data_IF_959240312515
#
_entry.id   IF_959240312515
#
_cell.length_a   1.000
_cell.length_b   1.000
_cell.length_c   1.000
_cell.angle_alpha   90.00
_cell.angle_beta   90.00
_cell.angle_gamma   90.00
#
_symmetry.space_group_name_H-M   'P 1'
#
loop_
_entity.id
_entity.type
_entity.pdbx_description
1 polymer ?
#
# COMPACT_ATOMS: atom_id res chain seq x y z
N UNK A 1 63.79 6.58 -35.27
CA UNK A 1 62.21 6.22 -35.39
C UNK A 1 62.14 4.89 -34.51
N UNK A 2 61.15 4.81 -33.51
CA UNK A 2 60.35 5.68 -32.49
C UNK A 2 60.25 5.33 -31.52
N UNK A 3 60.59 5.85 -29.83
CA UNK A 3 60.56 4.99 -28.88
C UNK A 3 59.20 5.41 -28.58
N UNK A 4 58.45 4.35 -28.29
CA UNK A 4 56.59 4.02 -27.46
C UNK A 4 57.23 4.42 -26.46
N UNK A 5 57.24 5.29 -25.82
CA UNK A 5 56.47 5.61 -24.17
C UNK A 5 54.80 4.77 -23.59
N UNK A 6 55.26 3.65 -22.99
CA UNK A 6 53.50 3.69 -22.33
C UNK A 6 53.58 4.38 -21.44
N UNK A 7 52.73 5.34 -21.02
CA UNK A 7 52.36 6.58 -19.99
C UNK A 7 51.34 5.12 -18.92
N UNK A 8 51.49 5.29 -17.71
CA UNK A 8 50.68 4.18 -17.29
C UNK A 8 49.49 5.24 -16.96
N UNK A 9 48.06 5.36 -16.76
CA UNK A 9 47.30 5.99 -16.11
C UNK A 9 46.69 5.44 -15.33
N UNK A 10 46.65 6.22 -14.25
CA UNK A 10 46.45 6.09 -12.83
C UNK A 10 44.67 6.54 -12.77
N UNK A 11 44.06 5.55 -12.68
CA UNK A 11 42.60 5.65 -12.08
C UNK A 11 42.22 6.02 -11.05
N UNK A 12 41.51 7.29 -11.31
CA UNK A 12 40.91 7.87 -9.86
C UNK A 12 40.07 6.90 -9.14
N UNK A 13 41.31 7.47 -7.37
CA UNK A 13 40.88 6.66 -6.47
C UNK A 13 38.85 7.67 -6.38
N UNK A 14 37.99 6.57 -5.84
CA UNK A 14 36.90 6.93 -5.77
C UNK A 14 36.96 7.33 -4.73
N UNK A 15 36.42 8.63 -4.33
CA UNK A 15 35.56 9.35 -2.73
C UNK A 15 34.97 8.42 -2.35
N UNK A 16 35.55 8.10 -0.67
CA UNK A 16 34.74 7.17 -0.17
C UNK A 16 32.73 7.90 -0.20
N UNK A 17 31.95 6.71 -0.65
CA UNK A 17 30.72 6.85 -0.80
C UNK A 17 30.58 6.43 0.99
N UNK A 18 29.98 7.15 1.21
CA UNK A 18 29.35 6.88 2.73
C UNK A 18 28.32 6.00 2.95
N UNK A 19 28.50 5.21 3.43
CA UNK A 19 27.15 3.93 3.53
C UNK A 19 25.88 4.92 4.16
N UNK A 20 24.80 4.62 3.12
CA UNK A 20 23.56 4.99 3.90
C UNK A 20 23.56 4.80 5.08
N UNK A 21 23.43 5.53 5.96
CA UNK A 21 22.26 5.25 7.54
C UNK A 21 21.55 4.52 7.57
N UNK A 22 21.46 3.03 8.01
CA UNK A 22 20.79 1.90 8.11
C UNK A 22 20.02 2.72 8.92
N UNK A 23 18.56 2.93 8.59
CA UNK A 23 17.26 3.90 9.47
C UNK A 23 16.78 2.08 10.90
N UNK A 24 17.15 3.34 11.51
CA UNK A 24 17.00 2.33 12.90
C UNK A 24 16.06 1.56 13.38
N UNK A 25 16.48 0.36 13.22
CA UNK A 25 15.31 -1.04 13.24
C UNK A 25 14.28 -1.03 14.39
N UNK A 26 13.16 -0.66 13.76
CA UNK A 26 12.59 -0.72 15.26
C UNK A 26 12.85 -1.64 16.52
N UNK A 27 12.52 -0.59 17.92
CA UNK A 27 12.53 -1.36 18.76
C UNK A 27 11.86 -2.65 19.17
N UNK A 28 11.71 -3.49 19.34
CA UNK A 28 11.29 -5.29 19.26
C UNK A 28 9.84 -4.91 18.79
N UNK A 29 9.35 -5.56 17.45
CA UNK A 29 8.12 -5.57 17.18
C UNK A 29 7.21 -6.54 18.09
N UNK A 30 7.26 -5.95 19.17
CA UNK A 30 6.46 -6.49 20.46
C UNK A 30 5.32 -5.58 20.98
N UNK A 31 4.17 -6.34 20.87
CA UNK A 31 3.01 -5.17 21.83
C UNK A 31 2.28 -6.28 22.51
N UNK A 32 1.74 -5.19 23.83
CA UNK A 32 0.73 -5.77 24.10
C UNK A 32 -0.74 -6.61 23.19
N UNK A 33 -0.62 -7.53 23.10
CA UNK A 33 -1.89 -8.36 22.47
C UNK A 33 -2.57 -7.95 23.45
N UNK A 34 -3.64 -8.12 24.96
CA UNK A 34 -4.40 -7.96 25.20
C UNK A 34 -4.82 -6.44 25.11
N UNK A 35 -4.32 -5.94 25.41
CA UNK A 35 -4.69 -4.93 25.45
C UNK A 35 -4.67 -4.08 23.85
N UNK A 36 -4.20 -4.69 22.58
CA UNK A 36 -4.39 -4.47 21.01
C UNK A 36 -5.84 -5.22 20.43
N UNK A 37 -6.34 -6.53 21.41
CA UNK A 37 -7.60 -7.32 21.52
C UNK A 37 -8.58 -6.30 22.13
N UNK A 38 -8.41 -5.58 23.27
CA UNK A 38 -9.44 -4.73 23.76
C UNK A 38 -9.90 -3.73 23.04
N UNK A 39 -9.30 -3.02 21.90
CA UNK A 39 -9.57 -1.90 21.00
C UNK A 39 -11.06 -2.42 20.54
N UNK A 40 -11.78 -1.32 20.35
CA UNK A 40 -12.78 -1.31 19.17
C UNK A 40 -12.33 -1.39 17.71
N UNK A 41 -13.58 -1.45 16.72
CA UNK A 41 -12.81 -1.35 15.37
C UNK A 41 -12.24 -0.39 14.92
N UNK A 42 -13.13 0.82 15.76
CA UNK A 42 -12.61 2.06 15.19
C UNK A 42 -11.58 2.62 16.03
N UNK A 43 -11.03 1.86 17.23
CA UNK A 43 -9.71 2.02 17.57
C UNK A 43 -8.37 1.69 17.17
N UNK A 44 -8.70 0.46 16.27
CA UNK A 44 -8.05 -0.83 16.44
C UNK A 44 -7.91 -0.14 14.60
N UNK A 45 -8.83 -0.27 13.73
CA UNK A 45 -8.62 -0.17 12.10
C UNK A 45 -8.79 1.51 11.65
N UNK A 46 -9.37 2.50 12.46
CA UNK A 46 -9.29 3.62 12.22
C UNK A 46 -8.59 4.86 12.52
N UNK A 47 -8.21 4.58 13.47
CA UNK A 47 -7.27 5.39 14.62
C UNK A 47 -5.61 5.72 13.47
N UNK A 48 -5.13 6.91 13.00
CA UNK A 48 -4.13 6.22 11.85
C UNK A 48 -3.26 6.22 12.84
N UNK A 49 -2.76 6.68 14.16
CA UNK A 49 -1.60 6.87 14.96
C UNK A 49 -2.33 5.77 16.53
N UNK A 50 -2.86 4.69 15.87
CA UNK A 50 -2.92 3.83 16.87
C UNK A 50 -3.48 2.36 16.69
N UNK A 51 -3.81 1.51 17.77
CA UNK A 51 -4.26 -0.15 16.60
C UNK A 51 -2.68 -0.46 16.15
N UNK A 52 -3.31 -1.50 14.75
CA UNK A 52 -1.83 -2.23 13.84
C UNK A 52 -1.02 -1.05 12.97
N UNK A 53 -1.70 0.24 13.13
CA UNK A 53 -0.94 0.80 12.08
C UNK A 53 0.47 1.45 12.98
N UNK A 54 0.33 1.94 14.65
CA UNK A 54 1.29 2.04 15.19
C UNK A 54 2.21 0.68 14.78
N UNK A 55 2.07 -0.21 14.82
CA UNK A 55 2.98 -1.35 13.98
C UNK A 55 3.57 -1.33 12.65
N UNK A 56 2.81 -1.03 11.94
CA UNK A 56 3.00 -0.77 10.52
C UNK A 56 3.97 0.66 10.32
N UNK A 57 3.70 1.69 10.84
CA UNK A 57 4.54 2.61 10.82
C UNK A 57 5.48 2.73 11.26
N UNK A 58 6.16 1.99 12.87
CA UNK A 58 7.57 1.54 13.00
C UNK A 58 7.84 0.39 12.32
N UNK A 59 7.32 0.05 11.20
CA UNK A 59 7.73 -0.88 10.18
C UNK A 59 8.06 -2.12 10.37
N UNK A 60 6.98 -2.44 11.17
CA UNK A 60 7.02 -4.04 11.64
C UNK A 60 5.58 -4.48 11.15
N UNK A 61 5.36 -4.66 9.85
CA UNK A 61 4.60 -5.24 8.68
C UNK A 61 3.89 -6.71 9.64
N UNK A 62 4.69 -7.40 9.20
CA UNK A 62 4.56 -8.73 9.75
C UNK A 62 3.72 -8.64 11.52
N UNK A 63 4.23 -7.93 11.95
CA UNK A 63 3.83 -8.07 13.49
C UNK A 63 2.02 -7.69 13.22
N UNK A 64 2.18 -6.16 12.38
CA UNK A 64 1.09 -5.49 12.15
C UNK A 64 -0.08 -6.56 11.67
N UNK A 65 0.38 -7.16 10.69
CA UNK A 65 -0.68 -8.24 9.87
C UNK A 65 -1.35 -9.32 11.04
N UNK A 66 -0.10 -9.68 11.92
CA UNK A 66 -0.73 -10.96 12.64
C UNK A 66 -1.57 -10.20 13.93
N UNK A 67 -1.54 -8.84 13.81
CA UNK A 67 -2.68 -8.41 15.12
C UNK A 67 -3.27 -8.19 14.46
N UNK A 68 -3.80 -8.19 12.87
CA UNK A 68 -5.35 -7.90 12.93
C UNK A 68 -5.97 -9.16 12.20
N UNK A 69 -4.87 -10.26 12.09
CA UNK A 69 -5.68 -11.56 12.04
C UNK A 69 -6.21 -12.04 13.23
N UNK A 70 -5.54 -11.67 14.61
CA UNK A 70 -5.89 -11.98 15.92
C UNK A 70 -7.05 -11.08 16.03
N UNK A 71 -7.51 -9.67 16.39
CA UNK A 71 -8.52 -8.86 16.08
C UNK A 71 -9.95 -9.60 15.28
N UNK A 72 -9.44 -9.70 14.16
CA UNK A 72 -10.70 -10.09 13.56
C UNK A 72 -11.16 -11.69 13.78
N UNK A 73 -9.96 -12.67 14.60
CA UNK A 73 -10.73 -13.61 15.17
C UNK A 73 -11.65 -13.87 16.38
N UNK A 74 -11.09 -12.52 17.35
CA UNK A 74 -11.94 -12.30 18.55
C UNK A 74 -12.82 -11.58 18.51
N UNK A 75 -13.27 -10.59 17.15
CA UNK A 75 -14.29 -9.84 17.05
C UNK A 75 -15.46 -10.33 16.10
N UNK A 76 -15.22 -11.09 15.96
CA UNK A 76 -16.27 -11.80 14.92
C UNK A 76 -16.58 -10.89 13.72
N UNK A 77 -15.70 -10.66 13.03
CA UNK A 77 -16.02 -9.23 11.84
C UNK A 77 -17.29 -8.99 11.07
N UNK A 78 -17.75 -7.72 11.75
CA UNK A 78 -19.00 -7.01 11.53
C UNK A 78 -18.72 -7.33 9.98
N UNK A 79 -20.19 -7.81 9.03
CA UNK A 79 -19.90 -8.02 7.59
C UNK A 79 -19.44 -7.14 6.76
N UNK A 80 -19.74 -5.49 7.35
CA UNK A 80 -19.86 -4.17 6.49
C UNK A 80 -18.19 -3.97 6.43
N UNK A 81 -17.05 -4.38 7.86
CA UNK A 81 -16.31 -4.18 7.61
C UNK A 81 -15.00 -5.31 8.20
N UNK A 82 -15.36 -6.55 7.63
CA UNK A 82 -14.93 -7.65 7.34
C UNK A 82 -13.85 -7.89 6.22
N UNK A 83 -13.88 -6.99 5.34
CA UNK A 83 -13.58 -6.65 3.73
C UNK A 83 -12.43 -6.26 3.90
N UNK A 84 -12.53 -4.67 4.93
CA UNK A 84 -11.65 -3.82 4.72
C UNK A 84 -10.27 -4.48 5.46
N UNK A 85 -10.64 -4.82 6.95
CA UNK A 85 -9.70 -5.63 7.78
C UNK A 85 -8.75 -7.25 6.71
N UNK A 86 -9.31 -7.65 6.20
CA UNK A 86 -8.71 -8.72 4.97
C UNK A 86 -8.09 -7.65 4.28
N UNK A 87 -8.21 -6.93 3.51
CA UNK A 87 -7.46 -5.87 2.48
C UNK A 87 -6.26 -5.33 3.05
N UNK A 88 -6.69 -4.70 4.48
CA UNK A 88 -5.57 -4.16 5.44
C UNK A 88 -4.22 -5.36 5.81
N UNK A 89 -4.92 -6.39 6.41
CA UNK A 89 -4.02 -7.67 6.84
C UNK A 89 -3.33 -8.40 5.07
N UNK A 90 -3.87 -8.45 4.25
CA UNK A 90 -3.02 -8.18 3.27
C UNK A 90 -2.05 -7.48 2.39
N UNK A 91 -2.33 -5.98 2.69
CA UNK A 91 -1.45 -5.30 2.26
C UNK A 91 -0.06 -5.38 3.14
N UNK A 92 -0.01 -5.58 4.43
CA UNK A 92 0.97 -5.75 5.12
C UNK A 92 1.55 -6.86 5.02
N UNK A 93 1.03 -8.10 4.45
CA UNK A 93 1.12 -9.16 4.12
C UNK A 93 2.37 -9.83 2.78
N UNK A 94 1.54 -8.44 1.97
CA UNK A 94 2.27 -8.18 0.75
C UNK A 94 3.38 -7.24 0.90
N UNK A 95 3.37 -6.53 1.89
CA UNK A 95 4.72 -6.01 1.86
C UNK A 95 5.93 -6.32 2.50
N UNK A 96 5.57 -7.30 3.29
CA UNK A 96 6.27 -8.50 4.01
C UNK A 96 6.84 -9.52 3.54
N UNK A 97 6.42 -9.47 1.75
CA UNK A 97 6.64 -10.46 0.96
C UNK A 97 6.24 -11.49 0.85
N UNK A 98 4.68 -11.95 1.81
CA UNK A 98 4.16 -13.60 2.05
C UNK A 98 3.11 -12.66 0.89
N UNK A 99 3.55 -13.65 -0.40
CA UNK A 99 2.71 -12.90 -1.47
C UNK A 99 1.29 -13.94 -1.33
N UNK A 100 1.35 -15.21 -1.55
CA UNK A 100 0.12 -16.26 -1.14
C UNK A 100 -0.92 -16.07 -0.35
N UNK A 101 -0.64 -15.50 0.75
CA UNK A 101 -1.30 -15.18 2.08
C UNK A 101 -1.80 -13.98 1.80
N UNK A 102 -1.66 -12.66 1.24
CA UNK A 102 -1.78 -11.75 0.60
C UNK A 102 -2.62 -11.97 -0.75
N UNK A 103 -2.47 -12.82 -1.62
CA UNK A 103 -3.33 -12.48 -2.56
C UNK A 103 -4.69 -13.17 -2.28
N UNK A 104 -4.87 -13.78 -1.31
CA UNK A 104 -5.95 -15.19 -0.26
C UNK A 104 -6.69 -14.02 0.00
N UNK A 105 -6.50 -13.16 0.97
CA UNK A 105 -6.81 -12.06 1.81
C UNK A 105 -7.15 -10.73 1.00
N UNK A 106 -6.74 -10.81 -0.10
CA UNK A 106 -7.72 -9.63 -1.21
C UNK A 106 -8.56 -10.38 -2.01
N UNK A 107 -8.30 -11.11 -2.30
CA UNK A 107 -9.87 -12.38 -2.81
C UNK A 107 -10.97 -12.32 -1.97
N UNK A 108 -10.73 -12.37 -0.83
CA UNK A 108 -11.10 -12.58 0.57
C UNK A 108 -12.19 -11.25 0.75
N UNK A 109 -11.22 -10.29 -0.04
CA UNK A 109 -12.22 -8.03 0.36
C UNK A 109 -12.88 -8.05 -0.23
N UNK A 110 -12.96 -8.65 -2.05
CA UNK A 110 -13.57 -8.38 -2.61
C UNK A 110 -15.36 -8.22 -2.33
N UNK A 111 -15.58 -7.50 -3.05
CA UNK A 111 -16.92 -6.84 -2.92
C UNK A 111 -17.74 -7.54 -4.17
N UNK A 112 -19.44 -8.11 -3.65
CA UNK A 112 -20.54 -8.37 -4.35
C UNK A 112 -20.35 -6.90 -6.38
N UNK A 113 -21.08 -7.82 -7.22
CA UNK A 113 -20.74 -6.58 -7.92
C UNK A 113 -21.96 -5.73 -8.38
N UNK A 114 -23.17 -5.65 -7.16
CA UNK A 114 -23.77 -4.64 -6.64
C UNK A 114 -23.33 -3.48 -6.34
N UNK A 115 -22.15 -4.12 -5.58
CA UNK A 115 -21.99 -2.84 -4.07
C UNK A 115 -20.81 -2.32 -5.09
N UNK A 116 -19.77 -2.83 -5.59
CA UNK A 116 -18.60 -2.35 -6.52
C UNK A 116 -18.83 -1.64 -8.02
N UNK A 117 -19.86 -1.94 -8.67
CA UNK A 117 -20.26 -1.10 -9.64
C UNK A 117 -19.86 0.23 -9.50
N UNK A 118 -20.28 1.20 -8.90
CA UNK A 118 -19.91 2.49 -8.63
C UNK A 118 -18.69 2.73 -8.43
N UNK A 119 -17.53 2.12 -7.83
CA UNK A 119 -16.42 2.28 -7.28
C UNK A 119 -15.35 1.88 -8.28
N UNK A 120 -15.90 0.84 -8.46
CA UNK A 120 -14.24 -0.23 -8.93
C UNK A 120 -13.25 -1.11 -7.87
N UNK A 121 -13.36 -1.36 -6.80
CA UNK A 121 -13.00 -1.77 -5.75
C UNK A 121 -12.17 -2.94 -6.05
N UNK A 122 -13.15 -3.59 -6.83
CA UNK A 122 -12.38 -5.41 -7.04
C UNK A 122 -11.53 -4.89 -8.63
N UNK A 123 -11.70 -3.85 -9.15
CA UNK A 123 -10.53 -3.36 -10.51
C UNK A 123 -8.91 -2.72 -9.50
N UNK A 124 -9.34 -2.32 -8.71
CA UNK A 124 -8.23 -2.43 -7.78
C UNK A 124 -7.32 -3.75 -6.69
N UNK A 125 -8.08 -4.50 -6.57
CA UNK A 125 -8.45 -5.64 -5.81
C UNK A 125 -7.24 -6.51 -7.37
N UNK A 126 -7.47 -6.28 -8.18
CA UNK A 126 -7.59 -7.23 -9.77
C UNK A 126 -6.23 -6.68 -9.62
N UNK A 127 -5.75 -5.60 -10.02
CA UNK A 127 -4.11 -4.91 -10.10
C UNK A 127 -3.37 -5.50 -9.49
N UNK A 128 -3.74 -5.11 -7.70
CA UNK A 128 -2.43 -5.35 -6.58
C UNK A 128 -2.58 -7.14 -6.84
N UNK A 129 -3.62 -7.93 -6.76
CA UNK A 129 -3.39 -9.23 -7.58
C UNK A 129 -2.13 -9.52 -8.31
N UNK A 130 -2.61 -8.76 -9.68
CA UNK A 130 -2.16 -9.51 -10.64
C UNK A 130 -0.25 -9.10 -10.42
N UNK A 131 -0.46 -7.96 -9.92
CA UNK A 131 1.48 -7.13 -9.58
C UNK A 131 2.00 -8.31 -8.87
N UNK A 132 1.23 -8.74 -8.06
CA UNK A 132 1.99 -10.17 -6.82
C UNK A 132 1.99 -11.34 -7.61
N UNK A 133 0.99 -11.36 -8.50
CA UNK A 133 1.35 -12.86 -9.49
C UNK A 133 2.64 -12.37 -10.75
N UNK A 134 3.21 -11.68 -10.47
CA UNK A 134 3.94 -10.55 -11.96
C UNK A 134 3.57 -11.21 -13.14
N UNK A 135 2.12 -10.93 -13.24
CA UNK A 135 1.29 -10.57 -14.36
C UNK A 135 1.13 -8.92 -15.36
N UNK A 136 1.88 -8.22 -15.66
CA UNK A 136 2.09 -7.03 -16.10
C UNK A 136 0.53 -7.05 -16.74
N UNK A 137 0.15 -8.04 -17.75
CA UNK A 137 -0.58 -7.19 -18.67
C UNK A 137 -1.98 -7.60 -18.08
N UNK A 138 -2.17 -8.29 -16.67
CA UNK A 138 -2.97 -8.16 -15.94
C UNK A 138 -3.39 -6.96 -15.25
N UNK A 139 -2.80 -6.50 -14.62
CA UNK A 139 -2.14 -5.16 -13.70
C UNK A 139 -2.73 -4.41 -14.88
N UNK A 140 -2.21 -4.05 -16.34
CA UNK A 140 -2.47 -3.43 -17.05
C UNK A 140 -3.91 -3.11 -17.50
N UNK A 141 -4.57 -4.36 -17.87
CA UNK A 141 -5.96 -4.62 -17.90
C UNK A 141 -6.92 -4.00 -16.78
N UNK A 142 -6.11 -4.36 -15.78
CA UNK A 142 -7.41 -3.74 -14.85
C UNK A 142 -6.90 -2.36 -14.19
N UNK A 143 -6.01 -1.52 -14.89
CA UNK A 143 -5.61 -0.52 -14.61
C UNK A 143 -6.40 0.46 -15.38
N UNK A 144 -6.50 0.15 -16.60
CA UNK A 144 -7.22 0.49 -17.98
C UNK A 144 -8.50 0.70 -17.81
N UNK A 145 -9.35 -0.74 -17.10
CA UNK A 145 -10.62 -0.91 -16.93
C UNK A 145 -11.30 0.44 -15.61
N UNK A 146 -10.21 0.60 -14.49
CA UNK A 146 -10.47 1.15 -14.03
C UNK A 146 -10.24 2.98 -14.34
N UNK A 147 -9.59 3.52 -14.82
CA UNK A 147 -9.27 4.42 -15.57
C UNK A 147 -10.80 4.94 -16.49
N UNK A 148 -11.20 3.71 -16.64
CA UNK A 148 -12.78 4.16 -17.42
C UNK A 148 -13.57 4.27 -17.10
N UNK A 149 -13.42 4.53 -15.63
CA UNK A 149 -14.76 4.49 -14.66
C UNK A 149 -15.62 5.83 -14.85
N UNK A 150 -16.77 5.99 -15.08
CA UNK A 150 -17.06 7.36 -15.04
C UNK A 150 -17.15 8.13 -13.37
N UNK A 151 -17.05 9.14 -13.66
CA UNK A 151 -17.01 9.97 -12.00
C UNK A 151 -18.71 9.98 -12.03
N UNK A 152 -18.29 9.20 -10.39
CA UNK A 152 -20.37 9.44 -9.65
C UNK A 152 -21.02 10.86 -9.94
N UNK A 153 -21.71 10.74 -9.99
CA UNK A 153 -22.85 12.07 -9.63
C UNK A 153 -22.74 12.78 -8.46
N UNK A 154 -22.36 13.40 -8.28
CA UNK A 154 -22.35 14.06 -6.25
C UNK A 154 -21.12 13.69 -6.54
N UNK A 155 -19.93 13.25 -6.55
CA UNK A 155 -18.68 12.97 -6.29
C UNK A 155 -18.11 14.07 -5.23
N UNK A 156 -18.26 14.40 -4.29
CA UNK A 156 -17.60 14.95 -2.92
C UNK A 156 -16.66 14.25 -1.82
N UNK A 157 -15.64 14.01 -2.24
CA UNK A 157 -14.97 12.93 -1.10
C UNK A 157 -15.03 13.96 0.06
N UNK A 158 -14.80 13.64 1.56
CA UNK A 158 -14.51 13.82 2.62
C UNK A 158 -13.50 13.25 3.51
N UNK A 159 -12.39 14.14 4.16
CA UNK A 159 -11.59 13.22 4.70
C UNK A 159 -11.90 12.57 6.13
N UNK A 160 -10.93 11.95 7.10
CA UNK A 160 -11.61 11.66 8.05
C UNK A 160 -11.87 12.63 9.26
N UNK A 161 -11.35 14.10 9.20
CA UNK A 161 -12.14 15.04 9.71
C UNK A 161 -12.59 15.37 9.43
N UNK A 162 -14.13 14.63 8.73
CA UNK A 162 -15.17 15.99 7.87
C UNK A 162 -15.44 16.63 6.99
N UNK A 163 -14.08 17.03 6.66
CA UNK A 163 -14.15 17.98 5.51
C UNK A 163 -13.78 17.55 4.17
N UNK A 164 -13.97 18.41 3.51
CA UNK A 164 -14.37 18.23 1.68
C UNK A 164 -12.67 17.52 1.48
N UNK A 165 -12.42 16.94 0.29
CA UNK A 165 -10.89 16.77 -0.30
C UNK A 165 -10.63 17.16 -1.37
N UNK A 166 -9.69 17.14 -2.28
CA UNK A 166 -9.69 16.75 -4.17
C UNK A 166 -9.16 15.55 -3.95
N UNK A 167 -9.89 14.50 -3.30
CA UNK A 167 -9.00 13.73 -4.54
C UNK A 167 -9.70 13.17 -5.81
N UNK A 168 -8.51 12.79 -6.52
CA UNK A 168 -8.56 12.39 -8.00
C UNK A 168 -9.53 11.02 -7.87
N UNK A 169 -10.50 11.15 -9.14
CA UNK A 169 -10.96 10.29 -9.39
C UNK A 169 -10.10 9.47 -10.67
N UNK A 170 -10.47 8.32 -10.75
CA UNK A 170 -11.04 7.16 -10.02
C UNK A 170 -9.93 6.85 -8.72
N UNK A 171 -10.97 6.62 -8.00
CA UNK A 171 -10.07 6.25 -6.72
C UNK A 171 -9.00 5.01 -6.42
N UNK A 172 -8.00 4.96 -6.19
CA UNK A 172 -6.74 4.13 -6.18
C UNK A 172 -6.35 4.63 -7.09
N UNK A 173 -6.48 4.96 -8.50
CA UNK A 173 -6.06 4.45 -9.91
C UNK A 173 -3.98 5.38 -9.98
N UNK A 174 -4.02 6.25 -8.95
CA UNK A 174 -2.44 6.51 -8.62
C UNK A 174 -2.03 5.44 -7.66
N UNK A 175 -2.15 4.02 -6.85
CA UNK A 175 -1.76 3.20 -6.70
C UNK A 175 -1.73 2.10 -7.85
N UNK A 176 -2.08 1.59 -8.37
CA UNK A 176 -2.04 1.18 -9.91
C UNK A 176 -0.64 1.87 -10.69
N UNK A 177 -0.90 2.57 -10.79
CA UNK A 177 -0.12 3.74 -11.56
C UNK A 177 1.67 3.48 -10.65
N UNK A 178 1.21 3.48 -9.43
CA UNK A 178 3.11 3.36 -9.04
C UNK A 178 3.45 1.99 -9.01
N UNK A 179 2.38 0.58 -8.91
CA UNK A 179 2.73 -0.45 -9.01
C UNK A 179 3.15 -1.05 -10.47
N UNK A 180 2.84 0.16 -11.67
CA UNK A 180 3.26 -0.35 -13.14
C UNK A 180 4.67 0.53 -12.93
N UNK A 181 5.08 1.82 -12.31
CA UNK A 181 5.75 2.54 -12.31
C UNK A 181 7.41 2.02 -12.21
N UNK A 182 7.02 1.26 -10.67
CA UNK A 182 8.40 0.42 -9.88
C UNK A 182 7.73 -1.13 -10.07
N UNK A 183 7.34 -1.51 -11.28
CA UNK A 183 7.11 -2.71 -11.62
C UNK A 183 8.00 -4.27 -11.08
N UNK A 184 9.81 -4.09 -11.11
CA UNK A 184 10.45 -4.47 -11.04
C UNK A 184 11.48 -4.49 -9.19
N UNK A 185 9.85 -3.93 -8.26
CA UNK A 185 10.42 -3.76 -6.75
C UNK A 185 9.30 -4.81 -6.40
N UNK A 186 9.79 -4.62 -4.61
CA UNK A 186 8.56 -5.71 -3.97
C UNK A 186 7.17 -5.08 -3.63
N UNK A 187 6.49 -5.47 -3.29
CA UNK A 187 5.11 -4.50 -2.99
C UNK A 187 5.05 -3.17 -2.47
N UNK A 188 5.67 -3.15 -1.04
CA UNK A 188 5.81 -1.61 -0.46
C UNK A 188 6.82 -0.93 -0.96
N UNK A 189 7.29 -1.05 -1.61
CA UNK A 189 8.21 -0.69 -2.51
C UNK A 189 7.58 0.25 -3.73
N UNK A 190 6.72 -0.76 -4.37
CA UNK A 190 6.47 -0.29 -5.80
C UNK A 190 4.98 0.75 -5.06
N UNK A 191 3.99 0.30 -3.97
CA UNK A 191 3.12 1.09 -3.64
C UNK A 191 3.60 2.58 -3.43
N UNK A 192 4.50 2.54 -2.61
CA UNK A 192 5.29 4.09 -2.43
C UNK A 192 5.55 4.83 -3.44
N UNK A 193 5.57 4.11 -4.72
CA UNK A 193 5.96 5.19 -5.59
C UNK A 193 4.50 5.81 -6.37
N UNK A 194 3.15 5.51 -6.08
CA UNK A 194 2.41 6.08 -6.16
C UNK A 194 2.43 7.41 -5.69
N UNK A 195 1.86 8.64 -6.44
CA UNK A 195 1.71 9.54 -6.65
C UNK A 195 0.61 10.21 -5.60
N UNK A 196 0.68 11.08 -4.75
CA UNK A 196 -0.60 11.73 -4.12
C UNK A 196 -2.09 11.51 -4.72
N UNK A 197 -3.74 10.78 -4.54
CA UNK A 197 -4.51 11.21 -5.18
C UNK A 197 -5.08 12.34 -4.15
N UNK A 198 -4.44 13.21 -3.64
CA UNK A 198 -4.87 14.44 -2.98
C UNK A 198 -4.51 15.84 -4.18
N UNK A 199 -5.49 16.72 -4.71
CA UNK A 199 -4.57 17.77 -5.51
C UNK A 199 -5.32 18.63 -4.47
N UNK A 200 -4.36 19.80 -3.98
CA UNK A 200 -4.72 20.90 -3.50
C UNK A 200 -6.03 21.55 -4.03
N UNK A 201 -7.15 21.73 -3.11
CA UNK A 201 -7.90 22.47 -3.61
C UNK A 201 -7.79 23.79 -3.78
N UNK A 202 -8.08 24.55 -4.70
CA UNK A 202 -7.62 26.37 -4.47
C UNK A 202 -7.72 26.94 -3.13
N UNK A 203 -7.07 27.74 -2.76
CA UNK A 203 -7.70 28.61 -1.37
C UNK A 203 -8.84 29.42 -2.56
N UNK A 204 -9.79 29.47 -2.09
CA UNK A 204 -11.01 30.30 -2.14
C UNK A 204 -10.22 31.52 -1.50
N UNK A 205 -9.81 32.81 -2.18
CA UNK A 205 -9.72 34.05 -2.30
C UNK A 205 -10.64 35.12 -2.31
#
# INVERSE_FOLDING_TARGET
MLIALVVAQAAPVAAGRKPPLAAPTPASCRYDKAAMLALDERAFDQTMSGGWRALAAAGCDLAAADAIQAWRAAHGGEPRTAGLLNWHEGQLRANAGQTAPAIALFETARKASAEDAAFGWNLYVDGSIAFLRRDLAGLDAARARLAALPRPPGYAPVGVDGKPRAFAWPMNLNILDGLVACWNRGYKQAYACAKPAVRTLPTTG
#
